data_IF_235585639842
#
_entry.id   IF_235585639842
#
_cell.length_a   1.000
_cell.length_b   1.000
_cell.length_c   1.000
_cell.angle_alpha   90.00
_cell.angle_beta   90.00
_cell.angle_gamma   90.00
#
_symmetry.space_group_name_H-M   'P 1'
#
loop_
_entity.id
_entity.type
_entity.pdbx_description
1 polymer ?
#
# COMPACT_ATOMS: atom_id res chain seq x y z
N UNK A 1 -1.76 -5.26 0.41
CA UNK A 1 -1.47 -6.88 0.78
C UNK A 1 -2.91 -8.00 0.62
N UNK A 2 -1.79 -8.91 -0.24
CA UNK A 2 -2.27 -10.36 -0.72
C UNK A 2 -2.38 -11.45 0.21
N UNK A 3 -1.57 -11.58 1.10
CA UNK A 3 -1.15 -12.46 1.67
C UNK A 3 -2.10 -13.64 2.38
N UNK A 4 -3.39 -12.83 2.49
CA UNK A 4 -4.35 -13.97 2.61
C UNK A 4 -5.04 -14.87 1.73
N UNK A 5 -4.03 -14.24 0.76
CA UNK A 5 -4.84 -15.26 -0.74
C UNK A 5 -5.92 -14.04 -1.41
N UNK A 6 -6.36 -13.26 -1.07
CA UNK A 6 -7.21 -12.04 -1.60
C UNK A 6 -6.63 -10.59 -1.21
N UNK A 7 -6.52 -9.55 -1.86
CA UNK A 7 -6.17 -8.87 -1.97
C UNK A 7 -7.39 -7.87 -1.10
N UNK A 8 -6.35 -6.95 -0.17
CA UNK A 8 -7.18 -6.42 0.95
C UNK A 8 -5.99 -4.74 1.14
N UNK A 9 -6.91 -4.03 1.71
CA UNK A 9 -6.27 -2.94 2.28
C UNK A 9 -7.16 -2.51 3.74
N UNK A 10 -5.76 -1.89 4.46
CA UNK A 10 -6.08 -1.70 6.13
C UNK A 10 -5.56 -0.58 6.09
N UNK A 11 -5.99 0.40 6.86
CA UNK A 11 -5.34 1.52 7.32
C UNK A 11 -4.54 1.65 8.92
N UNK A 12 -3.67 1.90 8.38
CA UNK A 12 -2.23 1.64 9.97
C UNK A 12 -2.28 2.88 10.68
N UNK A 13 -2.24 3.08 11.96
CA UNK A 13 -2.55 4.03 12.80
C UNK A 13 -1.79 5.36 12.35
N UNK A 14 -2.62 6.40 13.59
CA UNK A 14 -2.22 7.68 12.76
C UNK A 14 -1.03 8.10 12.80
N UNK A 15 -0.12 7.33 13.99
CA UNK A 15 1.42 7.36 14.56
C UNK A 15 2.28 7.07 13.21
N UNK A 16 2.01 6.66 12.23
CA UNK A 16 3.13 5.84 11.35
C UNK A 16 4.15 6.68 11.18
N UNK A 17 5.49 5.90 10.74
CA UNK A 17 6.77 6.28 10.15
C UNK A 17 7.42 5.77 9.06
N UNK A 18 8.61 5.92 8.86
CA UNK A 18 9.13 5.04 7.78
C UNK A 18 9.32 3.42 8.57
N UNK A 19 9.33 2.85 9.39
CA UNK A 19 9.75 1.94 9.73
C UNK A 19 8.16 1.05 9.23
N UNK A 20 7.10 1.31 9.25
CA UNK A 20 5.75 1.20 8.78
C UNK A 20 5.74 0.49 7.37
N UNK A 21 6.39 1.21 6.31
CA UNK A 21 6.96 0.65 4.75
C UNK A 21 6.82 -0.41 5.19
N UNK A 22 6.27 -1.70 4.13
CA UNK A 22 7.05 -3.26 4.22
C UNK A 22 7.16 -3.30 2.88
N UNK A 23 8.27 -3.37 3.04
CA UNK A 23 9.25 -3.81 1.58
C UNK A 23 8.62 -4.97 0.78
N UNK A 24 7.85 -6.20 0.78
CA UNK A 24 7.08 -7.13 -0.19
C UNK A 24 5.59 -6.15 -0.27
N UNK A 25 5.31 -5.50 -0.13
CA UNK A 25 3.96 -4.63 0.05
C UNK A 25 3.77 -3.16 -0.21
N UNK A 26 2.75 -2.69 -0.57
CA UNK A 26 2.27 -1.50 -1.36
C UNK A 26 1.52 -0.78 -0.25
N UNK A 27 2.42 0.37 0.28
CA UNK A 27 1.60 1.34 1.43
C UNK A 27 0.80 2.92 0.39
N UNK A 28 0.02 2.94 0.66
CA UNK A 28 -1.27 3.73 0.28
C UNK A 28 -0.90 5.58 1.18
N UNK A 29 -0.01 6.59 1.09
CA UNK A 29 -0.07 7.47 1.58
C UNK A 29 -1.37 8.52 1.07
N UNK A 30 -2.71 9.22 1.50
CA UNK A 30 -3.56 10.15 1.02
C UNK A 30 -3.30 11.49 2.32
N UNK A 31 -2.74 12.58 1.51
CA UNK A 31 -2.89 13.91 2.24
C UNK A 31 -4.25 15.06 2.00
N UNK A 32 -4.91 14.20 1.41
CA UNK A 32 -6.40 15.26 0.99
C UNK A 32 -6.28 16.06 -0.34
N UNK A 33 -4.59 16.24 -0.72
CA UNK A 33 -4.45 16.61 -1.82
C UNK A 33 -3.94 15.71 -2.84
N UNK A 34 -3.22 14.95 -2.68
CA UNK A 34 -2.35 13.96 -3.24
C UNK A 34 -2.29 13.08 -2.71
N UNK A 35 -2.41 11.50 -3.42
CA UNK A 35 -2.45 9.79 -3.07
C UNK A 35 -0.99 9.58 -3.62
N UNK A 36 -0.26 9.15 -2.51
CA UNK A 36 0.89 8.55 -3.12
C UNK A 36 1.33 7.28 -2.84
N UNK A 37 1.89 6.11 -3.47
CA UNK A 37 1.60 4.92 -3.82
C UNK A 37 3.46 5.15 -3.52
N UNK A 38 3.61 3.86 -2.39
CA UNK A 38 4.71 3.26 -2.42
C UNK A 38 4.88 2.10 -2.75
N UNK A 39 6.18 1.74 -3.32
CA UNK A 39 6.08 0.14 -4.20
C UNK A 39 7.28 0.05 -3.33
N UNK A 40 7.06 -1.11 -2.20
CA UNK A 40 7.97 -2.33 -1.61
C UNK A 40 8.78 -3.21 -2.96
N UNK A 41 9.86 -3.11 -2.79
CA UNK A 41 11.28 -3.26 -3.53
C UNK A 41 10.76 -4.72 -3.64
N UNK A 42 9.80 -5.64 -2.81
CA UNK A 42 9.53 -7.15 -2.86
C UNK A 42 7.81 -7.37 -3.50
N UNK A 43 7.55 -6.43 -3.90
CA UNK A 43 5.76 -5.95 -3.84
C UNK A 43 5.18 -6.76 -5.49
N UNK A 44 3.59 -7.53 -5.20
CA UNK A 44 3.70 -8.12 -6.83
C UNK A 44 3.19 -7.19 -7.47
N UNK A 45 3.10 -7.35 -9.03
CA UNK A 45 2.55 -6.88 -10.08
C UNK A 45 1.23 -6.98 -9.60
N UNK A 46 0.73 -8.00 -9.02
CA UNK A 46 -1.01 -7.95 -9.05
C UNK A 46 -1.13 -7.13 -7.89
N UNK A 47 -0.67 -6.90 -6.63
CA UNK A 47 -0.35 -5.68 -5.82
C UNK A 47 -0.41 -4.13 -6.01
N UNK A 48 0.44 -4.38 -7.30
CA UNK A 48 0.36 -2.66 -8.45
C UNK A 48 -0.57 -2.49 -8.67
N UNK A 49 -1.17 -3.39 -9.32
CA UNK A 49 -2.51 -3.62 -10.38
C UNK A 49 -3.42 -2.79 -9.54
N UNK A 50 -3.83 -3.56 -8.51
CA UNK A 50 -5.12 -3.52 -7.65
C UNK A 50 -4.96 -2.29 -6.57
N UNK A 51 -3.80 -1.99 -6.15
CA UNK A 51 -3.72 -0.70 -5.54
C UNK A 51 -3.82 0.72 -6.22
N UNK A 52 -3.16 0.63 -7.86
CA UNK A 52 -3.66 1.72 -8.33
C UNK A 52 -4.51 1.76 -8.60
N UNK A 53 -5.56 0.48 -8.83
CA UNK A 53 -7.28 1.17 -8.61
C UNK A 53 -8.19 0.88 -7.99
N UNK A 54 -7.62 0.77 -6.69
CA UNK A 54 -7.93 1.53 -5.11
C UNK A 54 -7.54 3.30 -5.18
N UNK A 55 -6.39 3.62 -5.63
CA UNK A 55 -6.13 4.76 -5.38
C UNK A 55 -6.62 5.98 -6.68
N UNK A 56 -7.87 5.41 -7.68
CA UNK A 56 -8.45 6.23 -8.45
C UNK A 56 -9.72 6.60 -7.84
#
# INVERSE_FOLDING_TARGET
SNEKGYFTISEKCTDFCQDDLADDDIMILDNGEQVFLWLGARCSEVEIKLAYKSAQ
#
